data_IF_901867738453
#
_entry.id   IF_901867738453
#
_cell.length_a   1.000
_cell.length_b   1.000
_cell.length_c   1.000
_cell.angle_alpha   90.00
_cell.angle_beta   90.00
_cell.angle_gamma   90.00
#
_symmetry.space_group_name_H-M   'P 1'
#
loop_
_entity.id
_entity.type
_entity.pdbx_description
1 polymer ?
#
# COMPACT_ATOMS: atom_id res chain seq x y z
N UNK A 1 17.05 -4.98 -21.17
CA UNK A 1 17.11 -5.19 -20.03
C UNK A 1 15.89 -6.09 -19.58
N UNK A 2 15.55 -7.14 -19.51
CA UNK A 2 14.45 -7.85 -18.84
C UNK A 2 13.33 -6.50 -18.35
N UNK A 3 11.97 -6.89 -18.74
CA UNK A 3 10.95 -6.16 -18.12
C UNK A 3 10.60 -6.88 -16.61
N UNK A 4 10.73 -6.16 -15.69
CA UNK A 4 10.44 -6.92 -14.66
C UNK A 4 8.88 -7.22 -14.73
N UNK A 5 8.38 -8.55 -14.26
CA UNK A 5 7.01 -8.73 -14.06
C UNK A 5 6.16 -7.85 -13.40
N UNK A 6 4.74 -7.80 -13.73
CA UNK A 6 3.76 -6.82 -13.28
C UNK A 6 3.68 -7.67 -11.69
N UNK A 7 3.52 -8.73 -12.14
CA UNK A 7 3.15 -9.28 -10.49
C UNK A 7 3.90 -10.51 -9.89
N UNK A 8 4.07 -10.95 -8.75
CA UNK A 8 4.55 -12.32 -8.55
C UNK A 8 3.17 -13.06 -8.05
N UNK A 9 2.85 -14.33 -8.04
CA UNK A 9 1.93 -14.94 -7.02
C UNK A 9 2.78 -15.50 -5.71
N UNK A 10 1.60 -14.90 -4.85
CA UNK A 10 1.74 -14.76 -3.37
C UNK A 10 0.72 -15.90 -2.80
N UNK A 11 -0.08 -16.53 -3.26
CA UNK A 11 -0.81 -17.64 -2.94
C UNK A 11 -2.53 -17.80 -3.51
N UNK A 12 -2.37 -19.05 -3.70
CA UNK A 12 -3.59 -19.50 -4.51
C UNK A 12 -4.33 -20.43 -3.79
N UNK A 13 -5.27 -20.73 -4.40
CA UNK A 13 -6.45 -22.01 -3.91
C UNK A 13 -7.75 -22.09 -4.59
N UNK A 14 -8.57 -22.60 -4.43
CA UNK A 14 -9.49 -23.13 -5.35
C UNK A 14 -10.65 -21.89 -5.75
N UNK A 15 -11.02 -21.35 -4.51
CA UNK A 15 -11.47 -20.09 -4.36
C UNK A 15 -10.79 -18.57 -5.05
N UNK A 16 -9.52 -18.49 -4.63
CA UNK A 16 -9.38 -16.84 -4.75
C UNK A 16 -7.73 -17.33 -5.04
N UNK A 17 -6.91 -16.10 -5.40
CA UNK A 17 -5.27 -15.79 -5.99
C UNK A 17 -4.73 -14.48 -5.32
N UNK A 18 -4.19 -14.45 -4.95
CA UNK A 18 -3.63 -13.10 -4.18
C UNK A 18 -2.22 -12.87 -4.51
N UNK A 19 -1.79 -11.43 -5.09
CA UNK A 19 -0.71 -11.72 -5.95
C UNK A 19 0.00 -10.01 -5.90
N UNK A 20 1.25 -10.33 -5.52
CA UNK A 20 1.74 -8.72 -5.35
C UNK A 20 2.35 -8.35 -6.52
N UNK A 21 1.50 -7.09 -6.70
CA UNK A 21 1.63 -6.03 -7.55
C UNK A 21 2.48 -5.32 -7.77
N UNK A 22 3.37 -5.18 -9.10
CA UNK A 22 4.75 -4.55 -9.20
C UNK A 22 3.46 -2.50 -8.88
N UNK A 23 4.44 -1.31 -8.56
CA UNK A 23 4.15 -0.27 -8.96
C UNK A 23 3.88 0.04 -10.73
N UNK A 24 3.11 0.52 -10.74
CA UNK A 24 2.62 1.26 -12.38
C UNK A 24 1.79 0.60 -13.03
N UNK A 25 1.04 -0.55 -13.01
CA UNK A 25 0.06 -1.16 -13.29
C UNK A 25 -1.25 -0.87 -12.64
N UNK A 26 -2.83 -0.82 -13.03
CA UNK A 26 -3.99 -0.60 -12.52
C UNK A 26 -4.31 -2.23 -12.11
N UNK A 27 -5.16 -2.43 -11.12
CA UNK A 27 -5.74 -3.66 -11.01
C UNK A 27 -6.89 -4.04 -11.57
N UNK A 28 -7.64 -2.94 -12.14
CA UNK A 28 -9.16 -3.31 -12.80
C UNK A 28 -8.76 -2.27 -14.00
N UNK A 29 -10.04 -2.23 -14.97
CA UNK A 29 -10.22 -1.42 -15.71
C UNK A 29 -10.31 0.23 -15.41
N UNK A 30 -9.20 0.68 -15.69
CA UNK A 30 -9.44 3.03 -15.85
C UNK A 30 -10.63 3.08 -16.65
N UNK A 31 -11.19 3.84 -16.01
CA UNK A 31 -12.84 5.03 -16.58
C UNK A 31 -12.30 5.64 -18.02
N UNK A 32 -11.06 5.75 -18.31
CA UNK A 32 -10.07 6.87 -18.89
C UNK A 32 -9.59 6.18 -20.05
N UNK A 33 -9.27 4.75 -19.66
CA UNK A 33 -8.10 4.45 -20.84
C UNK A 33 -8.32 2.68 -20.39
N UNK A 34 -9.44 2.08 -21.49
CA UNK A 34 -10.15 0.51 -21.18
C UNK A 34 -8.77 -0.19 -21.92
N UNK A 35 -7.66 0.38 -22.80
CA UNK A 35 -6.93 -0.59 -23.38
C UNK A 35 -5.49 -0.45 -22.82
N UNK A 36 -5.01 -0.27 -21.46
CA UNK A 36 -4.35 -0.46 -20.83
C UNK A 36 -4.11 -1.75 -20.03
N UNK A 37 -3.20 -2.06 -20.67
CA UNK A 37 -2.73 -3.26 -19.44
C UNK A 37 -3.33 -3.76 -18.13
N UNK A 38 -3.94 -4.40 -17.58
CA UNK A 38 -4.41 -4.35 -16.49
C UNK A 38 -3.97 -5.69 -15.46
N UNK A 39 -3.80 -5.79 -14.27
CA UNK A 39 -3.83 -6.78 -13.74
C UNK A 39 -4.58 -8.13 -13.72
N UNK A 40 -5.87 -7.96 -13.56
CA UNK A 40 -6.83 -8.89 -13.72
C UNK A 40 -6.95 -9.74 -14.97
N UNK A 41 -6.55 -9.06 -15.93
CA UNK A 41 -6.69 -9.80 -17.02
C UNK A 41 -5.23 -10.82 -17.51
N UNK A 42 -3.88 -9.98 -16.49
CA UNK A 42 -3.01 -10.51 -16.97
C UNK A 42 -2.46 -11.89 -15.93
N UNK A 43 -2.85 -11.46 -14.70
CA UNK A 43 -3.40 -12.81 -13.66
C UNK A 43 -4.46 -14.25 -14.66
N UNK A 44 -5.38 -13.51 -14.66
CA UNK A 44 -6.33 -14.78 -15.45
C UNK A 44 -5.69 -15.40 -16.04
N UNK A 45 -4.90 -14.58 -17.49
CA UNK A 45 -4.33 -15.22 -18.51
C UNK A 45 -3.00 -16.35 -17.79
N UNK A 46 -2.25 -15.85 -16.82
CA UNK A 46 -1.11 -16.55 -16.60
C UNK A 46 -1.78 -17.87 -15.70
N UNK A 47 -3.10 -17.60 -14.62
CA UNK A 47 -3.70 -18.96 -14.06
C UNK A 47 -4.36 -19.84 -15.23
N UNK A 48 -4.45 -19.42 -15.96
CA UNK A 48 -4.96 -20.27 -17.59
C UNK A 48 -6.53 -20.20 -17.00
N UNK A 49 -6.76 -18.68 -16.32
CA UNK A 49 -8.25 -18.91 -16.00
C UNK A 49 -9.45 -18.09 -16.91
N UNK A 50 -10.20 -18.74 -16.75
CA UNK A 50 -11.39 -17.79 -17.90
C UNK A 50 -11.25 -15.88 -17.87
N UNK A 51 -11.85 -15.72 -16.62
CA UNK A 51 -12.11 -14.74 -15.43
C UNK A 51 -11.54 -14.76 -13.93
N UNK A 52 -10.93 -13.64 -13.75
CA UNK A 52 -10.99 -13.20 -12.24
C UNK A 52 -11.66 -11.87 -11.67
N UNK A 53 -12.56 -12.31 -10.65
CA UNK A 53 -13.12 -11.04 -9.74
C UNK A 53 -12.49 -10.33 -9.24
N UNK A 54 -12.26 -8.84 -9.29
CA UNK A 54 -11.78 -7.74 -8.39
C UNK A 54 -12.90 -7.58 -7.10
N UNK A 55 -12.11 -7.87 -6.00
CA UNK A 55 -13.03 -7.87 -4.51
C UNK A 55 -12.35 -6.55 -4.26
N UNK A 56 -11.33 -6.18 -4.08
CA UNK A 56 -10.72 -4.87 -3.76
C UNK A 56 -9.49 -4.03 -4.73
N UNK A 57 -9.30 -2.94 -4.83
CA UNK A 57 -7.97 -2.52 -5.34
C UNK A 57 -7.36 -1.43 -4.59
N UNK A 58 -5.60 -1.58 -5.06
CA UNK A 58 -5.04 -0.26 -4.97
C UNK A 58 -4.92 0.21 -5.95
N UNK A 59 -3.95 1.45 -5.37
CA UNK A 59 -3.99 2.99 -6.73
C UNK A 59 -2.97 2.32 -7.74
N UNK A 60 -2.57 2.32 -9.19
CA UNK A 60 -1.76 2.40 -9.54
C UNK A 60 -0.21 2.22 -9.37
N UNK A 61 0.19 3.24 -8.41
CA UNK A 61 1.32 3.06 -8.30
C UNK A 61 1.75 2.29 -7.08
N UNK A 62 0.72 2.13 -6.12
CA UNK A 62 0.80 1.50 -4.74
C UNK A 62 1.32 0.20 -5.33
N UNK A 63 2.65 -0.56 -4.86
CA UNK A 63 2.67 -1.77 -4.95
C UNK A 63 2.29 -2.66 -3.72
N UNK A 64 1.97 -4.24 -3.64
CA UNK A 64 2.05 -5.23 -2.88
C UNK A 64 0.75 -5.61 -3.35
N UNK A 65 -0.36 -6.20 -2.17
CA UNK A 65 -0.94 -7.23 -2.07
C UNK A 65 -2.88 -7.17 -2.61
N UNK A 66 -2.97 -7.54 -3.16
CA UNK A 66 -4.50 -7.95 -4.21
C UNK A 66 -4.96 -9.23 -4.56
N UNK A 67 -5.87 -9.15 -4.19
CA UNK A 67 -6.72 -10.77 -3.88
C UNK A 67 -8.26 -10.47 -4.79
N UNK A 68 -7.74 -11.25 -5.71
CA UNK A 68 -8.95 -12.34 -6.44
C UNK A 68 -10.01 -13.13 -6.41
N UNK A 69 -11.09 -13.13 -6.39
CA UNK A 69 -11.83 -14.36 -6.52
C UNK A 69 -11.82 -14.82 -7.77
N UNK A 70 -11.65 -16.28 -7.48
CA UNK A 70 -11.86 -17.17 -8.77
C UNK A 70 -13.45 -17.42 -9.09
N UNK A 71 -14.44 -17.41 -8.72
CA UNK A 71 -15.94 -17.64 -8.88
C UNK A 71 -16.44 -16.14 -8.12
N UNK A 72 -17.58 -16.12 -8.56
CA UNK A 72 -18.82 -15.79 -8.27
C UNK A 72 -19.43 -15.55 -7.05
N UNK A 73 -19.35 -16.80 -6.22
CA UNK A 73 -19.72 -16.69 -4.88
C UNK A 73 -18.92 -16.02 -3.91
N UNK A 74 -17.57 -16.57 -4.15
CA UNK A 74 -16.34 -16.32 -3.42
C UNK A 74 -16.26 -15.02 -3.40
N UNK A 75 -16.46 -13.94 -5.05
CA UNK A 75 -16.75 -12.83 -4.89
C UNK A 75 -17.77 -12.09 -4.19
N UNK A 76 -18.76 -12.53 -4.31
CA UNK A 76 -19.79 -12.01 -3.07
C UNK A 76 -19.95 -12.03 -1.73
N UNK A 77 -18.79 -13.00 -1.56
CA UNK A 77 -18.66 -13.06 0.05
C UNK A 77 -17.25 -12.26 0.79
N UNK A 78 -16.24 -12.10 -0.23
CA UNK A 78 -14.99 -11.52 0.01
C UNK A 78 -15.51 -9.80 -0.22
N UNK A 79 -16.38 -9.62 -1.45
CA UNK A 79 -17.08 -8.17 -1.45
C UNK A 79 -17.57 -7.75 0.02
N UNK A 80 -18.39 -8.37 0.52
CA UNK A 80 -18.81 -8.19 1.90
C UNK A 80 -17.99 -8.10 2.82
N UNK A 81 -17.18 -8.86 3.10
CA UNK A 81 -15.83 -8.95 3.75
C UNK A 81 -14.88 -7.59 3.79
N UNK A 82 -15.06 -7.25 2.95
CA UNK A 82 -14.21 -6.08 2.08
C UNK A 82 -15.11 -4.38 2.88
N UNK A 83 -16.24 -4.56 2.86
CA UNK A 83 -17.70 -3.55 2.66
C UNK A 83 -18.08 -3.65 4.07
N UNK A 84 -17.85 -4.71 4.55
CA UNK A 84 -17.96 -4.40 6.14
C UNK A 84 -16.88 -4.03 6.60
N UNK A 85 -15.80 -3.98 6.66
CA UNK A 85 -14.62 -3.91 6.84
C UNK A 85 -13.61 -4.90 7.94
N UNK A 86 -14.18 -5.90 7.51
CA UNK A 86 -14.06 -7.45 8.25
C UNK A 86 -12.30 -7.10 8.03
N UNK A 87 -11.95 -7.55 6.70
CA UNK A 87 -10.96 -7.44 6.34
C UNK A 87 -9.93 -6.56 6.87
N UNK A 88 -8.45 -6.75 7.82
CA UNK A 88 -7.65 -6.06 8.42
C UNK A 88 -6.74 -6.02 7.04
N UNK A 89 -6.25 -4.56 6.94
CA UNK A 89 -5.06 -4.37 6.08
C UNK A 89 -3.97 -3.21 6.43
N UNK A 90 -2.79 -3.92 6.09
CA UNK A 90 -1.16 -3.24 6.93
C UNK A 90 -0.71 -2.84 5.57
N UNK A 91 0.02 -1.81 5.48
CA UNK A 91 0.67 -0.82 4.76
C UNK A 91 1.74 -0.23 5.02
N UNK A 92 3.04 -0.71 4.17
CA UNK A 92 3.92 0.48 4.95
C UNK A 92 4.37 1.43 3.40
N UNK A 93 4.57 2.87 4.02
CA UNK A 93 4.72 3.89 3.55
C UNK A 93 6.71 4.58 3.54
N UNK A 94 6.73 4.99 3.23
CA UNK A 94 7.86 5.92 3.40
C UNK A 94 7.39 7.37 3.04
N UNK A 95 7.45 7.99 4.22
CA UNK A 95 7.39 9.48 4.13
C UNK A 95 8.05 10.74 4.08
N UNK A 96 7.85 11.29 4.33
CA UNK A 96 8.94 13.15 4.28
C UNK A 96 9.05 13.06 5.72
N UNK A 97 10.07 13.88 6.10
CA UNK A 97 10.46 14.63 7.61
C UNK A 97 10.08 12.86 8.62
N UNK A 98 10.10 13.62 9.74
CA UNK A 98 10.21 13.12 11.42
C UNK A 98 8.97 13.21 11.78
N UNK A 99 7.76 12.74 11.99
CA UNK A 99 6.49 12.16 12.61
C UNK A 99 6.94 12.53 14.38
N UNK A 100 6.35 13.44 14.94
CA UNK A 100 6.45 13.80 16.61
C UNK A 100 6.00 12.75 17.11
N UNK A 101 4.95 11.63 16.90
CA UNK A 101 4.16 10.99 17.29
C UNK A 101 4.41 8.87 16.83
N UNK A 102 4.73 8.86 17.99
CA UNK A 102 4.97 7.33 17.58
C UNK A 102 3.62 6.42 17.18
N UNK A 103 2.43 6.75 17.61
CA UNK A 103 1.10 6.61 16.77
C UNK A 103 -0.01 7.47 17.12
N UNK A 104 -0.49 7.58 15.96
CA UNK A 104 -1.87 8.71 15.64
C UNK A 104 -2.78 7.83 14.47
N UNK A 105 -3.65 8.62 14.70
CA UNK A 105 -5.49 8.42 13.96
C UNK A 105 -5.34 9.63 13.20
N UNK A 106 -6.01 9.07 12.10
CA UNK A 106 -6.50 10.11 10.83
C UNK A 106 -7.52 9.53 10.16
N UNK A 107 -8.59 10.96 10.89
CA UNK A 107 -9.97 10.04 10.73
C UNK A 107 -10.86 11.23 9.83
N UNK A 108 -10.42 11.94 9.08
CA UNK A 108 -10.54 12.91 8.21
C UNK A 108 -11.20 12.65 7.11
N UNK A 109 -12.68 13.08 6.91
CA UNK A 109 -13.49 12.43 5.63
C UNK A 109 -12.96 13.19 4.11
N UNK A 110 -13.08 11.98 3.30
CA UNK A 110 -12.13 12.25 1.99
C UNK A 110 -13.60 12.13 1.26
N UNK A 111 -13.37 13.50 -0.11
CA UNK A 111 -14.18 13.49 -1.73
C UNK A 111 -13.28 12.83 -2.64
N UNK A 112 -13.35 11.54 -2.96
CA UNK A 112 -13.03 11.35 -4.35
C UNK A 112 -13.14 12.30 -5.87
N UNK A 113 -11.71 12.51 -6.58
CA UNK A 113 -12.36 13.90 -7.77
C UNK A 113 -12.62 14.91 -6.83
N UNK A 114 -12.30 15.52 -5.82
CA UNK A 114 -12.71 16.88 -5.28
C UNK A 114 -12.74 17.59 -6.05
N UNK A 115 -11.69 17.80 -6.71
CA UNK A 115 -11.00 18.86 -7.31
C UNK A 115 -10.89 19.00 -8.91
N UNK A 116 -10.50 19.73 -9.85
CA UNK A 116 -10.53 19.84 -11.05
C UNK A 116 -9.51 19.00 -11.33
N UNK A 117 -8.85 18.53 -10.49
CA UNK A 117 -7.51 17.80 -10.92
C UNK A 117 -7.98 16.67 -10.51
N UNK A 118 -9.16 15.89 -10.02
CA UNK A 118 -9.37 14.74 -9.75
C UNK A 118 -8.81 14.24 -9.11
N UNK A 119 -8.25 15.07 -7.98
CA UNK A 119 -7.71 14.75 -6.18
C UNK A 119 -8.94 14.15 -5.56
N UNK A 120 -8.17 13.30 -4.78
CA UNK A 120 -9.01 13.07 -3.31
C UNK A 120 -8.53 14.24 -2.52
N UNK A 121 -9.85 14.99 -1.99
CA UNK A 121 -9.73 15.71 -1.21
C UNK A 121 -10.24 15.86 0.43
N UNK A 122 -9.93 16.27 1.14
CA UNK A 122 -10.42 16.49 2.45
C UNK A 122 -11.55 17.38 2.47
N UNK A 123 -12.58 16.83 2.88
CA UNK A 123 -14.03 17.97 2.71
C UNK A 123 -14.82 17.35 4.13
N UNK A 124 -14.94 17.94 5.25
CA UNK A 124 -15.78 17.93 6.35
C UNK A 124 -17.38 17.69 6.09
N UNK A 125 -17.88 18.27 5.35
CA UNK A 125 -19.18 18.49 5.12
C UNK A 125 -19.80 17.30 4.46
N UNK A 126 -18.87 17.27 2.97
CA UNK A 126 -19.20 16.09 2.00
C UNK A 126 -18.53 14.70 2.02
N UNK A 127 -17.63 14.88 1.82
CA UNK A 127 -16.30 13.67 2.56
C UNK A 127 -17.17 12.37 3.66
N UNK A 128 -16.96 11.17 2.53
CA UNK A 128 -16.76 10.09 3.28
C UNK A 128 -15.91 9.58 4.55
N UNK A 129 -16.90 9.09 5.39
CA UNK A 129 -15.90 8.73 6.56
C UNK A 129 -14.63 7.76 6.64
N UNK A 130 -13.92 8.29 6.63
CA UNK A 130 -12.62 7.47 6.80
C UNK A 130 -11.46 7.26 7.85
N UNK A 131 -11.05 6.59 8.18
CA UNK A 131 -9.94 6.13 9.30
C UNK A 131 -8.84 5.77 9.04
N UNK A 132 -7.96 6.11 9.47
CA UNK A 132 -6.47 5.21 9.03
C UNK A 132 -5.55 5.51 10.44
N UNK A 133 -4.98 4.40 11.26
CA UNK A 133 -4.23 4.31 11.57
C UNK A 133 -2.52 4.34 11.58
N UNK A 134 -1.95 5.17 12.05
CA UNK A 134 -0.31 4.77 11.73
C UNK A 134 0.55 5.46 12.62
N UNK A 135 1.13 3.81 12.50
CA UNK A 135 2.27 3.95 13.75
C UNK A 135 3.93 4.21 12.98
N UNK A 136 4.75 4.70 13.91
CA UNK A 136 5.95 5.23 13.17
C UNK A 136 6.87 4.22 13.20
N UNK A 137 7.51 3.72 12.24
CA UNK A 137 8.21 2.10 13.13
C UNK A 137 9.70 2.78 12.56
N UNK A 138 10.30 3.96 12.30
CA UNK A 138 11.66 4.66 12.36
C UNK A 138 11.70 5.66 11.70
N UNK A 139 12.74 6.35 11.88
CA UNK A 139 13.33 7.52 10.81
C UNK A 139 14.79 7.61 10.64
N UNK A 140 15.45 8.02 9.12
CA UNK A 140 16.79 8.25 9.19
C UNK A 140 16.42 9.60 7.75
N UNK A 141 17.99 10.39 8.29
CA UNK A 141 17.94 11.75 7.37
C UNK A 141 16.48 12.10 7.39
N UNK A 142 15.73 12.95 6.70
CA UNK A 142 14.65 13.34 6.31
C UNK A 142 13.82 12.32 6.12
N UNK A 143 13.42 11.43 6.03
CA UNK A 143 12.87 10.56 6.26
C UNK A 143 12.13 9.13 7.05
N UNK A 144 10.91 9.04 7.43
CA UNK A 144 10.39 7.48 8.06
C UNK A 144 9.84 6.67 7.36
N UNK A 145 9.61 5.72 7.68
CA UNK A 145 8.89 4.19 7.81
C UNK A 145 8.06 4.23 8.43
N UNK A 146 6.60 4.08 8.07
CA UNK A 146 5.35 4.50 8.87
C UNK A 146 4.43 3.48 8.38
N UNK A 147 3.85 2.01 9.30
CA UNK A 147 3.26 1.58 9.15
C UNK A 147 1.64 2.34 8.89
N UNK A 148 0.80 1.82 8.15
CA UNK A 148 -0.53 2.23 7.95
C UNK A 148 -1.64 1.54 8.25
N UNK A 149 -2.62 1.46 8.78
CA UNK A 149 -3.90 0.27 9.07
C UNK A 149 -5.08 0.94 8.81
N UNK A 150 -5.71 1.14 7.50
CA UNK A 150 -6.46 1.33 7.16
C UNK A 150 -7.87 0.91 7.66
N UNK A 151 -8.88 1.06 8.25
CA UNK A 151 -10.06 0.48 8.27
C UNK A 151 -10.94 0.72 7.47
N UNK A 152 -10.62 1.76 6.63
CA UNK A 152 -11.81 2.04 5.19
C UNK A 152 -10.85 2.07 4.07
N UNK A 153 -11.78 2.05 2.85
CA UNK A 153 -10.67 1.74 1.84
C UNK A 153 -11.10 3.39 0.45
N UNK A 154 -11.13 3.91 1.14
CA UNK A 154 -10.97 5.50 0.01
C UNK A 154 -9.98 5.33 -0.59
N UNK A 155 -10.14 5.85 -2.10
CA UNK A 155 -9.58 6.40 -2.99
C UNK A 155 -8.71 7.54 -2.06
N UNK A 156 -6.93 7.08 -2.68
CA UNK A 156 -5.98 7.72 -2.24
C UNK A 156 -5.95 8.13 -0.35
N UNK A 157 -6.13 7.29 0.24
CA UNK A 157 -6.91 7.99 1.50
C UNK A 157 -5.47 7.75 2.19
N UNK A 158 -4.60 6.65 2.35
CA UNK A 158 -3.24 7.17 3.19
C UNK A 158 -2.54 7.64 2.62
N UNK A 159 -2.37 8.42 1.58
CA UNK A 159 -2.16 9.21 0.85
C UNK A 159 -2.08 10.47 1.00
N UNK A 160 -3.20 10.90 0.96
CA UNK A 160 -3.85 12.43 1.85
C UNK A 160 -4.07 12.64 2.91
N UNK A 161 -4.27 11.34 3.78
CA UNK A 161 -4.11 11.42 5.33
C UNK A 161 -2.65 11.66 5.69
N UNK A 162 -1.13 11.48 4.82
CA UNK A 162 -0.60 11.76 5.80
C UNK A 162 0.11 12.80 5.04
N UNK A 163 -0.27 12.98 3.90
CA UNK A 163 -0.37 14.70 3.37
C UNK A 163 -0.74 15.66 4.26
N UNK A 164 -1.74 15.59 5.01
CA UNK A 164 -2.68 16.16 5.90
C UNK A 164 -2.22 16.63 7.20
N UNK A 165 -1.32 15.23 7.46
CA UNK A 165 -0.19 15.13 9.19
C UNK A 165 0.87 15.65 8.59
N UNK A 166 1.14 16.30 7.89
CA UNK A 166 2.45 17.12 7.09
C UNK A 166 3.78 16.07 6.80
N UNK A 167 3.43 15.03 6.32
CA UNK A 167 4.22 13.79 5.85
C UNK A 167 4.06 13.13 4.71
N UNK A 168 3.82 13.81 3.45
CA UNK A 168 3.46 12.91 2.29
C UNK A 168 3.72 11.88 2.17
N UNK A 169 3.97 10.55 1.53
CA UNK A 169 4.24 10.07 0.61
C UNK A 169 5.50 10.05 0.30
N UNK A 170 6.33 9.62 -0.26
CA UNK A 170 7.67 10.18 -1.02
C UNK A 170 7.72 9.95 -2.74
N UNK A 171 7.82 10.59 -3.19
CA UNK A 171 7.58 9.79 -4.85
C UNK A 171 6.27 10.20 -5.00
N UNK A 172 5.41 11.28 -4.06
CA UNK A 172 3.83 10.76 -4.64
C UNK A 172 3.58 12.18 -5.25
N UNK A 173 3.28 12.55 -6.91
CA UNK A 173 2.77 13.53 -7.82
C UNK A 173 1.75 14.32 -7.41
N UNK A 174 0.73 13.59 -6.40
CA UNK A 174 -0.59 13.95 -6.51
C UNK A 174 -0.42 15.09 -5.15
N UNK A 175 0.38 14.23 -3.54
CA UNK A 175 -0.22 14.78 -2.59
C UNK A 175 1.08 15.15 -1.69
N UNK A 176 2.41 14.91 -2.65
CA UNK A 176 3.88 15.42 -1.89
C UNK A 176 4.63 15.91 -3.40
N UNK A 177 5.62 15.62 -3.59
CA UNK A 177 6.59 15.68 -4.50
C UNK A 177 7.13 14.54 -5.59
N UNK A 178 7.96 14.65 -6.63
CA UNK A 178 8.46 13.91 -7.47
C UNK A 178 10.15 13.38 -7.41
N UNK A 179 10.68 14.14 -6.25
CA UNK A 179 12.16 14.18 -5.97
C UNK A 179 11.97 12.73 -5.60
N UNK A 180 13.10 11.79 -6.07
CA UNK A 180 13.56 10.85 -5.63
C UNK A 180 14.33 10.65 -4.24
N UNK A 181 14.41 9.45 -3.64
CA UNK A 181 15.35 9.56 -2.53
C UNK A 181 16.64 9.09 -2.89
N UNK A 182 17.52 9.90 -2.52
CA UNK A 182 18.69 9.55 -3.12
C UNK A 182 19.71 9.40 -1.15
N UNK A 183 20.85 8.35 -1.57
CA UNK A 183 21.42 8.07 -0.54
C UNK A 183 22.13 8.96 0.61
N UNK A 184 22.43 10.26 -0.63
CA UNK A 184 22.81 11.23 -0.27
C UNK A 184 22.36 12.34 1.07
N UNK A 185 20.49 11.87 0.56
CA UNK A 185 19.58 12.48 1.57
C UNK A 185 19.43 11.87 2.75
N UNK A 186 20.28 10.36 3.13
CA UNK A 186 19.65 10.18 3.99
C UNK A 186 20.97 9.56 5.18
N UNK A 187 22.22 9.47 4.35
CA UNK A 187 23.78 9.70 4.89
C UNK A 187 24.34 11.12 5.42
N UNK A 188 24.42 11.74 6.39
CA UNK A 188 25.59 12.81 6.77
C UNK A 188 26.93 12.90 6.11
N UNK A 189 27.47 11.37 6.36
CA UNK A 189 28.72 11.51 5.74
C UNK A 189 28.91 10.85 4.12
N UNK A 190 27.91 11.01 3.36
CA UNK A 190 27.90 10.58 2.22
C UNK A 190 29.50 10.96 0.94
N UNK A 191 30.58 10.35 0.90
CA UNK A 191 30.89 10.59 -0.10
C UNK A 191 31.15 10.08 -1.77
N UNK A 192 29.94 9.95 -2.16
CA UNK A 192 29.83 9.40 -3.80
C UNK A 192 30.26 11.27 -4.34
N UNK A 193 29.92 10.73 -5.64
CA UNK A 193 30.13 11.58 -7.45
C UNK A 193 28.18 12.02 -7.16
N UNK A 194 27.78 13.22 -7.28
CA UNK A 194 26.61 13.43 -7.01
C UNK A 194 25.86 13.27 -8.81
N UNK A 195 26.81 13.54 -9.44
CA UNK A 195 26.82 13.63 -10.85
C UNK A 195 26.29 11.82 -11.22
N UNK A 196 26.85 10.75 -10.24
CA UNK A 196 25.99 9.85 -10.61
C UNK A 196 25.75 8.70 -9.66
N UNK A 197 25.21 9.49 -8.83
CA UNK A 197 23.81 8.93 -7.92
C UNK A 197 23.09 8.63 -8.41
N UNK A 198 22.30 6.85 -7.95
CA UNK A 198 21.57 6.59 -8.78
C UNK A 198 20.12 6.69 -7.50
N UNK A 199 18.78 6.85 -7.67
CA UNK A 199 17.91 7.10 -6.84
C UNK A 199 17.95 5.66 -6.09
N UNK A 200 17.21 4.90 -4.81
CA UNK A 200 17.06 4.22 -3.98
C UNK A 200 15.96 4.02 -3.91
N UNK A 201 14.67 5.33 -4.29
CA UNK A 201 13.36 5.22 -4.55
C UNK A 201 13.07 6.09 -5.54
N UNK A 202 12.20 5.82 -6.90
CA UNK A 202 12.18 6.76 -7.73
C UNK A 202 10.95 6.98 -8.00
N UNK A 203 9.52 6.33 -6.91
CA UNK A 203 7.94 5.80 -7.73
C UNK A 203 7.69 6.15 -6.37
N UNK A 204 6.40 6.17 -6.09
CA UNK A 204 5.49 6.14 -4.96
C UNK A 204 5.83 4.66 -4.12
N UNK A 205 6.19 5.52 -2.52
CA UNK A 205 6.69 4.67 -1.77
C UNK A 205 5.59 4.13 -0.67
N UNK A 206 4.80 3.31 -1.20
CA UNK A 206 3.79 2.91 -0.58
C UNK A 206 3.07 1.36 -1.19
N UNK A 207 3.28 0.59 0.33
CA UNK A 207 3.29 -0.50 -0.61
C UNK A 207 2.07 -1.30 -0.04
N UNK A 208 1.38 -2.10 -0.22
CA UNK A 208 0.16 -3.08 0.64
C UNK A 208 0.93 -4.49 1.37
N UNK A 209 1.40 -4.90 2.31
CA UNK A 209 2.00 -5.58 2.98
C UNK A 209 1.48 -6.83 3.27
N UNK A 210 0.06 -6.72 4.24
CA UNK A 210 -0.87 -7.73 4.48
C UNK A 210 -1.96 -7.31 4.96
N UNK A 211 -2.70 -8.71 4.38
CA UNK A 211 -4.05 -8.71 4.60
C UNK A 211 -4.51 -9.76 5.82
N UNK A 212 -5.60 -9.74 6.43
CA UNK A 212 -5.86 -10.89 7.16
C UNK A 212 -7.34 -10.78 6.87
N UNK A 213 -8.06 -12.26 6.16
CA UNK A 213 -9.56 -12.41 6.07
C UNK A 213 -9.67 -13.45 6.70
N UNK A 214 -10.59 -12.82 8.02
CA UNK A 214 -11.34 -13.63 8.91
C UNK A 214 -11.72 -15.10 8.19
N UNK A 215 -11.88 -15.53 9.02
CA UNK A 215 -13.07 -17.34 8.81
C UNK A 215 -13.98 -16.86 8.58
N UNK A 216 -15.04 -17.85 7.85
CA UNK A 216 -16.50 -17.50 7.15
C UNK A 216 -17.09 -18.05 8.08
N UNK A 217 -16.83 -18.83 9.19
CA UNK A 217 -17.39 -19.78 9.97
C UNK A 217 -17.42 -19.49 11.39
N UNK A 218 -18.79 -19.36 12.32
CA UNK A 218 -17.78 -19.01 13.73
C UNK A 218 -16.93 -20.16 14.23
N UNK A 219 -17.57 -21.58 14.00
CA UNK A 219 -16.43 -22.37 14.25
C UNK A 219 -14.72 -22.29 13.98
N UNK A 220 -14.48 -21.49 13.26
CA UNK A 220 -13.44 -22.06 12.62
C UNK A 220 -12.61 -20.20 13.33
N UNK A 221 -11.68 -20.74 14.19
CA UNK A 221 -11.32 -19.59 14.95
C UNK A 221 -10.21 -19.06 14.19
N UNK A 222 -9.91 -19.82 12.98
CA UNK A 222 -8.98 -19.30 11.97
C UNK A 222 -9.19 -18.50 11.11
N UNK A 223 -8.16 -17.57 10.61
CA UNK A 223 -8.11 -16.47 9.24
C UNK A 223 -6.87 -16.84 8.75
N UNK A 224 -6.94 -16.42 7.39
CA UNK A 224 -5.57 -16.17 6.46
C UNK A 224 -5.46 -15.01 5.99
N UNK A 225 -4.02 -15.27 6.92
CA UNK A 225 -3.10 -14.13 6.51
C UNK A 225 -1.98 -14.23 5.07
N UNK A 226 -2.37 -12.84 5.01
CA UNK A 226 -1.64 -13.18 3.44
C UNK A 226 -0.26 -12.01 3.63
N UNK A 227 0.81 -12.50 3.18
CA UNK A 227 1.61 -11.25 2.75
C UNK A 227 2.50 -10.81 1.43
N UNK A 228 2.39 -9.47 1.13
CA UNK A 228 3.48 -9.63 0.31
C UNK A 228 5.38 -9.52 0.48
N UNK A 229 5.84 -9.51 0.46
CA UNK A 229 7.23 -8.92 0.32
C UNK A 229 7.65 -7.63 -0.01
N UNK A 230 8.45 -6.97 0.79
CA UNK A 230 8.78 -5.75 0.45
C UNK A 230 9.21 -5.96 -0.80
N UNK A 231 9.27 -4.93 -1.84
CA UNK A 231 9.76 -4.48 -3.51
C UNK A 231 11.65 -4.05 -3.13
N UNK A 232 12.36 -4.47 -3.79
CA UNK A 232 13.50 -4.75 -3.96
C UNK A 232 14.00 -2.63 -3.33
N UNK A 233 13.45 -1.87 -4.43
CA UNK A 233 13.71 -0.48 -3.58
C UNK A 233 13.49 -0.28 -2.62
N UNK A 234 12.21 -0.22 -2.34
CA UNK A 234 11.78 -0.24 -0.75
C UNK A 234 12.43 -0.68 0.56
N UNK A 235 12.84 -2.21 0.47
CA UNK A 235 13.53 -2.67 0.95
C UNK A 235 15.30 -2.36 1.32
N UNK A 236 15.40 -2.47 0.56
CA UNK A 236 16.95 -1.28 0.21
C UNK A 236 17.11 -0.13 0.95
N UNK A 237 16.12 0.53 -0.08
CA UNK A 237 16.00 2.17 1.21
C UNK A 237 15.61 1.65 2.63
N UNK A 238 15.04 1.39 3.04
CA UNK A 238 14.80 0.94 4.58
C UNK A 238 15.76 0.34 5.38
N UNK A 239 16.91 -0.41 5.03
CA UNK A 239 18.23 -1.13 5.11
C UNK A 239 19.38 -0.03 5.11
N UNK A 240 19.22 0.95 4.20
CA UNK A 240 20.17 2.26 3.92
C UNK A 240 19.95 3.09 5.48
N UNK A 241 18.21 3.49 5.70
CA UNK A 241 17.84 4.12 6.49
C UNK A 241 18.40 3.65 8.11
N UNK A 242 18.25 2.43 8.17
CA UNK A 242 18.39 1.37 9.37
C UNK A 242 19.91 1.78 9.68
N UNK A 243 20.51 1.45 8.79
CA UNK A 243 22.52 1.55 8.84
C UNK A 243 22.74 2.84 9.07
N UNK A 244 21.80 3.90 9.08
CA UNK A 244 22.05 5.39 9.26
C UNK A 244 21.23 5.89 10.33
N UNK A 245 20.48 5.15 10.97
CA UNK A 245 20.20 5.24 12.24
C UNK A 245 20.59 4.49 13.40
N UNK A 246 21.50 3.49 12.58
CA UNK A 246 22.65 2.89 13.94
C UNK A 246 21.30 1.21 14.39
N UNK A 247 20.24 1.60 13.95
CA UNK A 247 19.26 0.57 14.90
C UNK A 247 18.50 -0.23 13.71
N UNK A 248 17.34 -1.67 14.07
CA UNK A 248 16.88 -1.80 13.18
C UNK A 248 15.45 -1.53 13.51
N UNK A 249 14.77 -1.26 12.54
CA UNK A 249 13.41 -1.05 12.36
C UNK A 249 12.26 -2.34 12.61
N UNK A 250 11.53 -2.03 13.63
CA UNK A 250 10.30 -3.05 14.26
C UNK A 250 9.34 -3.00 13.06
N UNK A 251 9.33 -4.39 12.80
CA UNK A 251 8.04 -4.60 11.81
C UNK A 251 7.44 -5.49 12.15
N UNK A 252 5.86 -5.25 11.94
CA UNK A 252 4.93 -6.67 12.09
C UNK A 252 5.15 -7.03 13.73
N UNK A 253 4.92 -6.62 14.46
CA UNK A 253 5.25 -6.73 16.31
C UNK A 253 3.84 -7.46 16.45
N UNK A 254 2.53 -6.43 16.27
CA UNK A 254 1.47 -7.52 16.23
C UNK A 254 0.78 -8.05 14.66
N UNK A 255 0.21 -9.38 14.93
CA UNK A 255 -0.30 -9.62 14.20
C UNK A 255 -1.66 -9.41 13.41
N UNK A 256 -2.39 -8.95 12.37
CA UNK A 256 -3.21 -8.48 11.88
C UNK A 256 -4.35 -9.70 12.06
N UNK A 257 -4.59 -9.85 13.36
CA UNK A 257 -5.59 -10.38 13.57
C UNK A 257 -7.09 -9.55 14.35
N UNK A 258 -8.01 -10.36 14.97
CA UNK A 258 -9.09 -9.74 15.50
C UNK A 258 -8.70 -9.02 16.92
N UNK A 259 -7.53 -9.07 17.59
CA UNK A 259 -7.26 -8.62 18.62
C UNK A 259 -6.97 -7.16 18.41
N UNK A 260 -6.89 -6.69 16.95
CA UNK A 260 -6.48 -5.15 17.32
C UNK A 260 -7.84 -4.63 17.33
N UNK A 261 -8.90 -4.32 18.49
CA UNK A 261 -9.23 -3.37 18.92
C UNK A 261 -9.00 -2.21 19.37
N UNK A 262 -9.14 -0.92 18.56
CA UNK A 262 -8.98 0.10 18.54
C UNK A 262 -10.06 1.02 19.80
#
# INVERSE_FOLDING_TARGET
MKKQPFFSLVYEDERIAALNKASGIAVSPDRWDPSRERLDKLAAEFLHIGKLYTVHRIDRDTSGLVIFAKDSETHKRLSAAFEGRRIKKRYIAVVHGRPSWNETACDLPLVPNGNKLHHTIIDKYRGKKSLTVFRLLGSAGNYSIVEALPETGRTHQIRVHLASLGHPVVCDELYGNTKPVLLSSIKKDWRGNPLDERPLLSRLGLHAAELFIPASDEEDTGGLTLKAPLPRDIAALINQMEKAAGKKFEFFEKALDNSLEL
#
